data_IF_551555834517
#
_entry.id   IF_551555834517
#
_cell.length_a   1.000
_cell.length_b   1.000
_cell.length_c   1.000
_cell.angle_alpha   90.00
_cell.angle_beta   90.00
_cell.angle_gamma   90.00
#
_symmetry.space_group_name_H-M   'P 1'
#
loop_
_entity.id
_entity.type
_entity.pdbx_description
1 polymer ?
#
# COMPACT_ATOMS: atom_id res chain seq x y z
N UNK A 1 -29.13 1.29 -2.52
CA UNK A 1 -28.81 1.29 -1.07
C UNK A 1 -27.85 2.24 -0.42
N UNK A 2 -28.03 2.94 1.19
CA UNK A 2 -26.97 3.73 1.36
C UNK A 2 -26.13 3.11 2.02
N UNK A 3 -24.73 3.97 2.42
CA UNK A 3 -23.50 3.43 3.26
C UNK A 3 -24.26 3.47 4.72
N UNK A 4 -25.04 4.02 5.11
CA UNK A 4 -25.88 4.27 6.33
C UNK A 4 -26.85 2.70 6.65
N UNK A 5 -27.50 2.84 5.39
CA UNK A 5 -28.15 1.35 5.64
C UNK A 5 -27.61 -0.27 5.65
N UNK A 6 -25.84 -0.20 4.89
CA UNK A 6 -25.17 -1.14 4.98
C UNK A 6 -24.66 -0.89 6.52
N UNK A 7 -24.36 -0.05 6.62
CA UNK A 7 -23.87 -0.18 8.45
C UNK A 7 -24.75 -0.15 9.57
N UNK A 8 -25.68 -0.18 9.31
CA UNK A 8 -27.24 -0.66 9.92
C UNK A 8 -27.29 -2.13 9.92
N UNK A 9 -26.85 -2.48 9.15
CA UNK A 9 -26.96 -4.26 8.47
C UNK A 9 -25.84 -4.71 9.59
N UNK A 10 -24.82 -4.39 9.30
CA UNK A 10 -23.33 -4.76 9.84
C UNK A 10 -23.66 -4.56 11.51
N UNK A 11 -24.28 -3.46 11.79
CA UNK A 11 -25.04 -3.71 13.35
C UNK A 11 -25.83 -4.07 13.86
N UNK A 12 -26.96 -4.80 13.32
CA UNK A 12 -28.00 -5.61 13.97
C UNK A 12 -27.41 -7.35 13.79
N UNK A 13 -26.30 -7.32 12.44
CA UNK A 13 -26.36 -8.64 11.79
C UNK A 13 -25.05 -9.51 13.02
N UNK A 14 -23.62 -8.44 12.82
CA UNK A 14 -22.59 -8.56 13.37
C UNK A 14 -21.67 -8.81 12.15
N UNK A 15 -22.45 -8.92 10.66
CA UNK A 15 -21.56 -9.53 9.25
C UNK A 15 -21.12 -8.29 8.54
N UNK A 16 -19.65 -8.02 8.11
CA UNK A 16 -19.67 -7.07 6.60
C UNK A 16 -20.87 -7.18 6.00
N UNK A 17 -20.82 -6.03 5.38
CA UNK A 17 -21.63 -5.84 4.41
C UNK A 17 -21.02 -4.63 3.22
N UNK A 18 -21.41 -4.83 2.22
CA UNK A 18 -20.68 -4.01 0.79
C UNK A 18 -21.64 -4.25 -0.11
N UNK A 19 -22.35 -3.35 -1.14
CA UNK A 19 -22.28 -3.01 -2.17
C UNK A 19 -21.37 -2.30 -3.49
N UNK A 20 -21.83 -3.28 -4.75
CA UNK A 20 -20.82 -2.72 -5.55
C UNK A 20 -21.79 -1.38 -6.32
N UNK A 21 -20.74 -0.72 -6.96
CA UNK A 21 -21.62 0.51 -7.61
C UNK A 21 -21.11 0.26 -9.11
N UNK A 22 -22.34 1.23 -10.01
CA UNK A 22 -22.64 0.48 -11.08
C UNK A 22 -21.21 1.38 -11.80
N UNK A 23 -20.93 0.20 -13.12
CA UNK A 23 -19.23 0.87 -13.26
C UNK A 23 -19.64 2.28 -14.15
N UNK A 24 -18.11 3.07 -13.74
CA UNK A 24 -18.41 4.79 -14.34
C UNK A 24 -17.09 4.64 -14.89
N UNK A 25 -16.40 4.60 -16.39
CA UNK A 25 -15.72 4.85 -17.13
C UNK A 25 -14.60 5.29 -16.87
N UNK A 26 -13.40 5.01 -16.24
CA UNK A 26 -12.31 5.77 -15.95
C UNK A 26 -12.44 6.07 -13.75
N UNK A 27 -13.27 4.62 -13.40
CA UNK A 27 -13.54 5.18 -11.90
C UNK A 27 -13.62 4.03 -11.57
N UNK A 28 -13.63 3.80 -10.26
CA UNK A 28 -13.93 2.27 -9.08
C UNK A 28 -12.80 1.32 -9.85
N UNK A 29 -13.59 0.09 -9.96
CA UNK A 29 -13.13 -1.23 -10.16
C UNK A 29 -12.40 -1.17 -11.81
N UNK A 30 -12.94 0.17 -12.67
CA UNK A 30 -12.21 -0.30 -14.10
C UNK A 30 -10.68 0.80 -13.82
N UNK A 31 -10.26 0.91 -12.88
CA UNK A 31 -8.90 1.53 -12.63
C UNK A 31 -8.26 0.43 -12.54
N UNK A 32 -8.37 -0.90 -12.56
CA UNK A 32 -7.71 -2.02 -12.02
C UNK A 32 -6.97 -2.34 -13.43
N UNK A 33 -5.69 -1.88 -13.69
CA UNK A 33 -4.82 -2.81 -14.92
C UNK A 33 -5.04 -4.08 -15.18
N UNK A 34 -5.00 -4.76 -16.26
CA UNK A 34 -4.57 -6.28 -16.60
C UNK A 34 -3.38 -6.93 -15.62
N UNK A 35 -4.22 -8.16 -14.31
CA UNK A 35 -2.86 -8.41 -13.43
C UNK A 35 -1.80 -8.80 -14.56
N UNK A 36 -0.72 -8.49 -14.01
CA UNK A 36 0.96 -8.97 -14.64
C UNK A 36 1.76 -9.92 -13.55
N UNK A 37 2.46 -10.48 -13.97
CA UNK A 37 3.34 -11.30 -13.13
C UNK A 37 4.38 -11.08 -12.48
N UNK A 38 4.69 -9.25 -13.13
CA UNK A 38 5.50 -8.30 -12.38
C UNK A 38 4.64 -7.24 -11.26
N UNK A 39 3.54 -7.99 -11.57
CA UNK A 39 2.58 -6.81 -10.49
C UNK A 39 3.71 -6.50 -9.01
N UNK A 40 4.03 -5.19 -8.12
CA UNK A 40 4.17 -5.43 -6.51
C UNK A 40 3.21 -4.33 -5.72
N UNK A 41 3.59 -4.66 -4.40
CA UNK A 41 2.72 -4.02 -3.70
C UNK A 41 3.42 -3.53 -2.67
N UNK A 42 3.90 -1.88 -2.73
CA UNK A 42 4.68 -1.10 -1.96
C UNK A 42 3.99 -0.45 -0.71
N UNK A 43 4.74 -0.28 0.23
CA UNK A 43 4.39 0.21 1.37
C UNK A 43 5.72 0.84 1.98
N UNK A 44 5.50 2.47 2.85
CA UNK A 44 6.53 2.92 3.50
C UNK A 44 6.26 3.00 5.18
N UNK A 45 7.39 2.85 6.17
CA UNK A 45 7.58 3.36 7.60
C UNK A 45 8.10 4.19 7.24
N UNK A 46 7.29 5.66 7.97
CA UNK A 46 8.42 7.00 7.76
C UNK A 46 7.68 7.73 9.53
N UNK A 47 9.14 8.45 9.69
CA UNK A 47 8.55 9.47 10.88
C UNK A 47 8.72 10.83 10.40
N UNK A 48 7.49 11.42 10.44
CA UNK A 48 7.27 13.00 9.70
C UNK A 48 8.06 13.99 10.48
N UNK A 49 8.92 13.71 11.85
CA UNK A 49 9.81 14.55 12.67
C UNK A 49 11.36 14.54 12.01
N UNK A 50 11.27 13.40 11.39
CA UNK A 50 13.09 13.34 11.41
C UNK A 50 13.84 14.64 10.83
N UNK A 51 14.78 14.74 10.77
CA UNK A 51 15.55 15.92 9.73
C UNK A 51 15.18 16.61 10.50
N UNK A 52 14.87 17.45 11.60
CA UNK A 52 14.83 19.14 11.61
C UNK A 52 13.17 18.89 10.99
N UNK A 53 12.05 17.75 10.64
CA UNK A 53 10.77 17.93 10.70
C UNK A 53 10.39 17.80 8.57
N UNK A 54 12.02 17.44 8.17
CA UNK A 54 11.61 17.39 6.36
C UNK A 54 10.72 15.97 6.24
N UNK A 55 10.77 15.15 7.85
CA UNK A 55 10.37 13.97 7.40
C UNK A 55 11.55 12.59 6.72
N UNK A 56 11.33 11.16 7.18
CA UNK A 56 12.41 10.37 6.46
C UNK A 56 11.33 9.14 6.63
N UNK A 57 11.65 8.55 5.32
CA UNK A 57 11.16 6.89 5.26
C UNK A 57 12.13 6.08 5.30
N UNK A 58 12.10 5.48 7.15
CA UNK A 58 13.32 4.33 7.41
C UNK A 58 13.02 2.99 6.96
N UNK A 59 11.74 2.88 5.97
CA UNK A 59 12.25 1.30 5.75
C UNK A 59 11.20 1.32 4.23
N UNK A 60 11.20 1.01 3.22
CA UNK A 60 10.15 0.56 2.32
C UNK A 60 9.93 -1.39 1.97
N UNK A 61 8.85 -1.31 2.06
CA UNK A 61 8.64 -2.66 2.04
C UNK A 61 7.94 -2.79 0.40
N UNK A 62 8.41 -4.03 -0.17
CA UNK A 62 7.81 -4.49 -1.67
C UNK A 62 7.67 -5.57 -1.54
N UNK A 63 5.88 -6.24 -1.70
CA UNK A 63 5.62 -7.81 -1.79
C UNK A 63 5.58 -7.71 -3.31
N UNK A 64 6.07 -8.63 -4.05
CA UNK A 64 5.73 -9.42 -5.19
C UNK A 64 4.79 -10.09 -5.51
N UNK A 65 4.00 -10.72 -6.67
CA UNK A 65 3.04 -11.12 -6.74
C UNK A 65 3.18 -12.40 -6.82
N UNK A 66 4.49 -12.92 -7.43
CA UNK A 66 5.19 -14.22 -6.81
C UNK A 66 5.32 -14.67 -5.34
N UNK A 67 5.04 -13.94 -4.29
CA UNK A 67 5.25 -14.01 -2.61
C UNK A 67 6.27 -13.81 -2.04
N UNK A 68 7.49 -12.66 -2.72
CA UNK A 68 8.27 -12.28 -2.11
C UNK A 68 8.56 -11.17 -1.69
N UNK A 69 9.09 -11.00 -0.45
CA UNK A 69 9.09 -9.46 0.42
C UNK A 69 11.19 -9.30 0.40
N UNK A 70 10.85 -7.81 -0.31
CA UNK A 70 11.84 -7.22 -0.40
C UNK A 70 12.06 -5.86 0.39
N UNK A 71 12.64 -5.75 0.79
CA UNK A 71 12.68 -4.46 1.85
C UNK A 71 13.97 -3.38 1.58
N UNK A 72 14.14 -2.21 1.84
CA UNK A 72 15.07 -1.15 2.13
C UNK A 72 15.15 -0.39 3.06
N UNK A 73 15.75 -0.48 3.90
CA UNK A 73 16.16 0.35 5.02
C UNK A 73 17.15 1.77 5.13
N UNK A 74 16.92 2.76 5.86
CA UNK A 74 17.36 4.39 5.74
C UNK A 74 17.36 4.28 7.43
N UNK A 75 18.86 4.92 8.35
CA UNK A 75 18.80 5.13 9.11
C UNK A 75 19.33 6.19 9.38
N UNK A 76 19.37 7.13 8.13
CA UNK A 76 19.90 8.92 8.42
C UNK A 76 19.46 9.04 6.91
N UNK A 77 19.76 10.60 6.84
CA UNK A 77 19.43 11.54 5.30
C UNK A 77 20.18 10.21 4.44
N UNK A 78 21.47 10.26 4.63
CA UNK A 78 21.99 9.82 3.18
C UNK A 78 21.81 8.22 2.82
N UNK A 79 21.22 7.44 4.12
CA UNK A 79 20.69 6.18 3.59
C UNK A 79 19.10 6.63 2.67
N UNK A 80 18.52 7.14 3.30
CA UNK A 80 17.40 7.35 2.71
C UNK A 80 17.37 7.94 1.13
N UNK A 81 18.48 8.77 0.59
CA UNK A 81 18.70 8.97 -0.49
C UNK A 81 19.49 7.11 -1.38
N UNK A 82 20.28 6.88 -0.72
CA UNK A 82 20.56 5.29 -1.95
C UNK A 82 18.94 4.50 -1.45
N UNK A 83 18.80 4.53 -0.47
CA UNK A 83 17.24 3.54 -0.47
C UNK A 83 16.10 4.18 -1.43
N UNK A 84 15.94 5.29 -1.90
CA UNK A 84 15.32 5.87 -2.72
C UNK A 84 15.53 5.32 -4.22
N UNK A 85 17.07 5.52 -4.59
CA UNK A 85 17.71 5.60 -5.85
C UNK A 85 17.80 3.89 -6.19
N UNK A 86 18.15 2.45 -4.76
CA UNK A 86 17.97 1.42 -5.05
C UNK A 86 16.53 1.17 -5.48
N UNK A 87 15.14 1.52 -5.08
CA UNK A 87 14.02 0.76 -5.01
C UNK A 87 13.75 1.99 -6.70
N UNK A 88 13.81 2.91 -6.78
CA UNK A 88 13.12 3.42 -7.99
C UNK A 88 14.04 2.61 -9.11
N UNK A 89 15.31 2.44 -9.15
CA UNK A 89 16.14 1.60 -10.19
C UNK A 89 15.29 0.41 -10.75
N UNK A 90 15.34 -0.70 -8.90
CA UNK A 90 14.96 -2.29 -9.20
C UNK A 90 12.99 -1.82 -9.74
N UNK A 91 12.50 -0.84 -9.04
CA UNK A 91 11.08 -0.51 -9.79
C UNK A 91 11.21 -0.23 -11.50
N UNK A 92 12.10 0.07 -12.02
CA UNK A 92 11.99 0.25 -13.30
C UNK A 92 12.63 -0.64 -14.29
N UNK A 93 13.96 -1.55 -13.65
CA UNK A 93 14.49 -2.41 -14.08
C UNK A 93 12.94 -3.95 -14.28
N UNK A 94 12.54 -4.35 -13.02
CA UNK A 94 11.30 -4.82 -13.04
C UNK A 94 10.44 -4.42 -14.25
N UNK A 95 10.11 -3.38 -14.29
CA UNK A 95 9.15 -2.94 -15.72
C UNK A 95 9.44 -3.36 -16.77
N UNK A 96 11.19 -2.89 -16.84
CA UNK A 96 11.45 -3.37 -18.37
C UNK A 96 11.27 -5.11 -18.69
N UNK A 97 11.35 -5.67 -17.34
CA UNK A 97 11.13 -7.27 -17.28
C UNK A 97 9.93 -7.82 -17.59
N UNK A 98 8.20 -7.32 -16.85
CA UNK A 98 7.53 -7.38 -17.06
C UNK A 98 6.16 -5.96 -17.19
N UNK A 99 6.36 -5.70 -18.87
CA UNK A 99 5.91 -4.73 -19.01
C UNK A 99 4.49 -4.49 -19.19
N UNK A 100 3.75 -5.31 -18.74
CA UNK A 100 2.39 -5.21 -17.63
C UNK A 100 2.52 -4.81 -16.53
N UNK A 101 3.06 -4.29 -15.66
CA UNK A 101 3.31 -4.92 -13.96
C UNK A 101 3.30 -3.41 -14.00
N UNK A 102 2.18 -2.84 -12.59
CA UNK A 102 2.04 -2.42 -11.91
C UNK A 102 2.83 -2.19 -10.62
N UNK A 103 2.64 -0.94 -9.55
CA UNK A 103 2.66 -0.52 -8.53
C UNK A 103 1.78 -0.32 -7.75
N UNK A 104 1.23 -1.49 -6.52
CA UNK A 104 0.16 -1.24 -6.16
C UNK A 104 0.56 -0.48 -5.07
N UNK A 105 -0.34 0.56 -4.68
CA UNK A 105 -0.22 1.07 -3.17
C UNK A 105 -1.78 1.09 -2.53
N UNK A 106 -1.75 2.00 -1.33
CA UNK A 106 -3.04 2.29 -0.69
C UNK A 106 -2.89 3.81 -0.71
N UNK A 107 -4.20 4.57 -0.89
CA UNK A 107 -3.97 5.92 -0.80
C UNK A 107 -2.31 6.92 -1.62
N UNK A 108 -2.37 8.33 -1.64
CA UNK A 108 -1.43 8.81 -1.84
C UNK A 108 0.14 9.09 -1.39
N UNK A 109 0.24 8.15 0.06
CA UNK A 109 1.11 8.47 0.86
C UNK A 109 2.33 8.02 -0.04
N UNK A 110 2.57 6.96 -0.97
CA UNK A 110 3.66 6.41 -1.18
C UNK A 110 4.29 6.98 -2.63
N UNK A 111 3.14 7.56 -3.47
CA UNK A 111 3.66 8.76 -4.44
C UNK A 111 3.99 9.92 -4.09
N UNK A 112 3.48 10.68 -2.77
CA UNK A 112 3.87 11.78 -2.22
C UNK A 112 4.76 11.43 -1.33
N UNK A 113 5.24 10.29 -0.90
CA UNK A 113 6.79 9.87 -0.55
C UNK A 113 7.98 9.84 -1.52
N UNK A 114 7.94 9.32 -2.21
CA UNK A 114 8.26 9.00 -3.82
C UNK A 114 8.89 10.63 -4.13
N UNK A 115 8.23 10.92 -4.42
CA UNK A 115 8.19 12.33 -4.85
C UNK A 115 9.50 13.54 -4.23
N UNK A 116 8.90 13.91 -2.61
CA UNK A 116 9.72 14.25 -1.62
C UNK A 116 10.97 13.64 -1.38
N UNK A 117 11.16 12.40 -1.72
CA UNK A 117 12.31 11.75 -1.35
C UNK A 117 13.41 12.14 -2.80
N UNK A 118 12.94 11.91 -4.07
CA UNK A 118 13.67 12.20 -4.76
C UNK A 118 14.05 13.41 -4.92
N UNK A 119 13.16 14.34 -4.92
CA UNK A 119 13.55 16.42 -4.66
C UNK A 119 14.53 16.34 -3.50
N UNK A 120 14.48 15.75 -2.13
CA UNK A 120 15.51 16.33 -1.21
C UNK A 120 16.81 15.71 -1.90
N UNK A 121 16.70 14.65 -1.99
CA UNK A 121 18.32 14.05 -2.00
C UNK A 121 18.80 14.02 -4.14
N UNK A 122 18.04 14.32 -4.64
CA UNK A 122 18.43 14.88 -5.83
C UNK A 122 18.58 13.57 -6.78
N UNK A 123 18.21 12.88 -6.10
CA UNK A 123 18.28 11.24 -6.87
C UNK A 123 16.75 10.64 -7.42
N UNK A 124 17.44 9.60 -8.73
CA UNK A 124 16.48 8.50 -9.46
C UNK A 124 15.24 9.72 -9.79
N UNK A 125 15.15 10.98 -10.05
CA UNK A 125 14.19 11.70 -10.60
C UNK A 125 13.87 11.01 -12.27
N UNK A 126 14.56 10.78 -13.22
CA UNK A 126 14.39 10.14 -14.36
C UNK A 126 13.66 8.80 -14.29
N UNK A 127 13.50 7.64 -13.43
CA UNK A 127 13.08 7.04 -12.74
C UNK A 127 11.67 7.15 -12.33
N UNK A 128 11.21 7.65 -11.49
CA UNK A 128 10.63 8.35 -10.91
C UNK A 128 9.32 8.63 -12.27
N UNK A 129 10.16 9.56 -12.99
CA UNK A 129 9.28 10.27 -14.05
C UNK A 129 8.71 9.25 -14.77
N UNK A 130 9.65 8.43 -15.45
CA UNK A 130 9.34 7.27 -16.39
C UNK A 130 7.85 6.50 -15.46
N UNK A 131 8.41 6.45 -14.36
CA UNK A 131 7.00 5.16 -13.85
C UNK A 131 5.55 6.34 -13.43
N UNK A 132 5.71 6.97 -13.46
CA UNK A 132 4.63 8.43 -13.26
C UNK A 132 3.84 8.35 -14.62
N UNK A 133 4.46 8.49 -16.06
CA UNK A 133 4.05 9.03 -17.33
C UNK A 133 3.87 7.52 -17.74
N UNK A 134 4.52 6.50 -17.18
CA UNK A 134 3.98 4.92 -17.55
C UNK A 134 2.35 4.65 -16.79
N UNK A 135 2.40 5.31 -15.82
CA UNK A 135 1.06 5.34 -15.14
C UNK A 135 1.12 3.91 -14.66
N UNK A 136 2.33 3.61 -13.89
CA UNK A 136 2.96 2.32 -13.44
C UNK A 136 1.76 2.48 -11.69
N UNK A 137 2.14 3.30 -10.79
CA UNK A 137 1.07 3.39 -9.80
C UNK A 137 -0.35 2.91 -9.80
N UNK A 138 -0.71 2.28 -8.61
CA UNK A 138 -2.42 2.01 -8.85
C UNK A 138 -2.61 2.35 -7.59
N UNK A 139 -3.81 3.39 -7.08
CA UNK A 139 -4.13 3.79 -5.97
C UNK A 139 -5.24 3.27 -5.55
N UNK A 140 -5.30 1.43 -5.15
CA UNK A 140 -6.52 0.80 -4.71
C UNK A 140 -7.55 1.31 -3.74
N UNK A 141 -7.04 2.27 -2.65
CA UNK A 141 -7.63 3.63 -2.13
C UNK A 141 -8.91 3.81 -3.07
N UNK A 142 -8.04 4.58 -4.07
CA UNK A 142 -9.41 5.10 -5.30
C UNK A 142 -10.43 3.94 -5.64
N UNK A 143 -9.62 2.80 -5.92
CA UNK A 143 -10.44 2.19 -6.58
C UNK A 143 -11.72 1.34 -5.72
N UNK A 144 -11.04 0.90 -4.42
CA UNK A 144 -12.36 0.89 -3.11
C UNK A 144 -13.42 1.88 -3.25
N UNK A 145 -12.79 3.48 -2.98
CA UNK A 145 -13.83 5.08 -2.34
C UNK A 145 -14.64 5.17 -3.89
N UNK A 146 -14.73 4.50 -4.99
CA UNK A 146 -15.20 5.03 -6.04
C UNK A 146 -16.11 3.53 -6.70
N UNK A 147 -15.98 2.58 -6.58
CA UNK A 147 -16.22 1.49 -6.74
C UNK A 147 -17.26 0.49 -5.90
N UNK A 148 -17.01 0.81 -4.44
CA UNK A 148 -17.77 0.03 -3.62
C UNK A 148 -18.47 1.23 -2.23
N UNK A 149 -19.53 0.46 -2.18
CA UNK A 149 -19.84 1.35 -0.42
C UNK A 149 -19.66 -0.03 0.04
N UNK A 150 -18.97 0.74 1.73
CA UNK A 150 -18.78 -0.66 2.51
C UNK A 150 -19.87 -0.28 3.46
N UNK A 151 -19.93 -1.43 4.97
CA UNK A 151 -19.80 -0.73 5.67
C UNK A 151 -19.84 -0.51 7.05
N UNK A 152 -18.42 0.32 6.53
CA UNK A 152 -17.48 0.52 7.79
C UNK A 152 -17.73 1.85 7.39
N UNK A 153 -17.31 2.85 9.32
CA UNK A 153 -17.14 4.02 9.27
C UNK A 153 -16.24 5.00 8.25
N UNK A 154 -15.16 3.94 8.11
CA UNK A 154 -14.16 4.69 6.91
C UNK A 154 -13.95 3.71 5.76
N UNK A 155 -12.94 4.14 4.83
CA UNK A 155 -12.31 3.48 3.97
C UNK A 155 -10.63 3.31 4.12
N UNK A 156 -10.25 3.49 5.47
CA UNK A 156 -9.40 3.07 6.33
C UNK A 156 -8.56 1.41 5.84
N UNK A 157 -7.33 1.17 5.32
CA UNK A 157 -7.10 -0.10 4.91
C UNK A 157 -7.58 -1.26 6.44
N UNK A 158 -7.59 -0.53 7.37
CA UNK A 158 -7.61 -1.54 8.46
C UNK A 158 -9.05 -1.75 8.64
N UNK A 159 -9.89 -0.79 8.36
CA UNK A 159 -11.10 -1.33 8.01
C UNK A 159 -12.20 -2.19 7.09
N UNK A 160 -10.97 -1.83 5.88
CA UNK A 160 -11.38 -2.70 4.71
C UNK A 160 -11.11 -3.90 4.55
N UNK A 161 -9.93 -4.11 5.84
CA UNK A 161 -9.56 -5.95 6.14
C UNK A 161 -10.42 -6.45 6.13
N UNK A 162 -11.50 -6.15 6.97
CA UNK A 162 -12.66 -7.14 7.54
C UNK A 162 -13.56 -8.13 6.76
N UNK A 163 -12.85 -7.44 5.51
CA UNK A 163 -13.95 -7.88 4.08
C UNK A 163 -12.81 -9.13 3.28
N UNK A 164 -11.57 -8.93 2.95
CA UNK A 164 -10.85 -10.12 2.57
C UNK A 164 -9.38 -10.32 3.52
N UNK A 165 -8.94 -9.47 4.52
CA UNK A 165 -8.33 -9.93 5.10
C UNK A 165 -8.32 -11.58 6.07
N UNK A 166 -8.38 -12.57 6.29
CA UNK A 166 -9.18 -13.68 6.76
C UNK A 166 -8.53 -13.40 8.54
N UNK A 167 -6.50 -13.47 8.16
CA UNK A 167 -5.75 -13.53 9.04
C UNK A 167 -5.97 -12.58 9.87
N UNK A 168 -6.24 -12.86 11.51
CA UNK A 168 -5.92 -11.75 12.28
C UNK A 168 -4.30 -11.03 12.55
N UNK A 169 -4.20 -9.93 12.01
CA UNK A 169 -2.73 -9.60 12.70
C UNK A 169 -2.80 -10.05 14.13
N UNK A 170 -0.92 -10.65 14.01
CA UNK A 170 -1.26 -11.64 15.36
C UNK A 170 -0.40 -10.07 16.35
N UNK A 171 -1.42 -9.54 16.94
CA UNK A 171 -1.07 -8.38 18.57
C UNK A 171 -0.85 -9.90 19.11
N UNK A 172 0.57 -9.66 18.90
CA UNK A 172 1.63 -10.86 20.25
C UNK A 172 1.97 -9.58 20.62
N UNK A 173 2.10 -9.74 22.55
CA UNK A 173 2.54 -8.44 23.45
C UNK A 173 4.23 -8.01 22.74
N UNK A 174 4.09 -6.61 22.81
CA UNK A 174 5.36 -6.29 21.91
C UNK A 174 5.87 -6.00 20.79
N UNK A 175 4.04 -6.28 20.03
CA UNK A 175 4.46 -6.05 18.41
C UNK A 175 3.85 -4.27 18.30
N UNK A 176 4.37 -4.04 17.35
CA UNK A 176 3.89 -2.68 16.21
C UNK A 176 2.54 -2.62 16.24
N UNK A 177 1.41 -1.84 17.12
CA UNK A 177 0.26 -2.40 16.47
C UNK A 177 -0.22 -0.97 15.20
N UNK A 178 0.29 0.26 15.12
CA UNK A 178 0.29 0.65 14.01
C UNK A 178 0.96 1.81 13.77
N UNK A 179 1.30 2.29 12.61
CA UNK A 179 2.59 3.35 11.91
C UNK A 179 3.17 4.19 13.17
N UNK A 180 2.27 4.86 13.79
CA UNK A 180 2.51 5.76 15.28
C UNK A 180 3.43 4.91 16.10
N UNK A 181 2.73 3.83 16.34
CA UNK A 181 3.86 2.57 17.27
C UNK A 181 5.15 2.33 16.88
N UNK A 182 4.82 2.06 15.14
CA UNK A 182 6.29 1.70 14.69
C UNK A 182 7.31 3.01 14.87
N UNK A 183 6.84 4.26 14.46
CA UNK A 183 7.77 5.27 14.91
C UNK A 183 8.37 5.57 16.17
N UNK A 184 7.55 5.22 17.29
CA UNK A 184 7.86 5.64 18.53
C UNK A 184 9.25 4.04 19.42
N UNK A 185 8.54 3.35 18.50
CA UNK A 185 9.49 2.04 18.69
C UNK A 185 11.26 1.95 17.93
N UNK A 186 11.14 2.96 16.72
CA UNK A 186 12.00 3.13 15.81
C UNK A 186 12.91 4.32 16.54
N UNK A 187 12.08 4.92 16.85
CA UNK A 187 12.59 6.05 17.78
C UNK A 187 13.70 6.04 19.05
N UNK A 188 12.90 5.12 19.71
CA UNK A 188 13.93 4.68 21.01
C UNK A 188 14.75 3.58 20.64
N UNK A 189 14.88 2.75 19.48
CA UNK A 189 16.00 2.14 18.93
C UNK A 189 17.18 2.86 18.55
N UNK A 190 17.15 3.94 17.66
CA UNK A 190 17.94 5.15 17.13
C UNK A 190 18.39 5.71 18.50
N UNK A 191 17.82 6.13 19.24
CA UNK A 191 17.86 6.82 21.17
C UNK A 191 19.38 5.57 21.94
N UNK A 192 18.53 4.39 21.89
CA UNK A 192 19.21 3.14 22.81
C UNK A 192 20.60 2.70 21.78
N UNK A 193 20.63 3.40 20.76
CA UNK A 193 22.18 3.11 20.42
C UNK A 193 22.14 2.29 19.01
N UNK A 194 21.00 1.98 18.84
CA UNK A 194 20.78 0.79 17.46
C UNK A 194 21.21 -0.70 18.32
N UNK A 195 20.82 -1.04 19.19
CA UNK A 195 21.30 -2.48 19.55
C UNK A 195 20.22 -3.06 19.42
N UNK A 196 18.83 -3.13 19.48
CA UNK A 196 18.19 -4.02 19.43
C UNK A 196 17.21 -4.47 18.35
N UNK A 197 18.26 -5.24 17.43
CA UNK A 197 17.64 -6.05 16.19
C UNK A 197 16.24 -6.43 16.66
N UNK A 198 15.24 -6.64 17.59
CA UNK A 198 14.47 -7.47 17.61
C UNK A 198 13.08 -5.95 17.48
N UNK A 199 13.42 -4.68 17.59
CA UNK A 199 12.81 -3.85 16.94
C UNK A 199 12.43 -3.73 15.73
N UNK A 200 13.39 -3.76 14.91
CA UNK A 200 13.86 -3.68 13.37
C UNK A 200 13.09 -5.08 13.21
N UNK A 201 13.44 -5.91 13.69
CA UNK A 201 12.22 -7.34 12.66
C UNK A 201 10.86 -7.13 12.84
N UNK A 202 10.40 -6.65 14.15
CA UNK A 202 8.99 -6.43 14.60
C UNK A 202 8.09 -5.34 13.53
N UNK A 203 9.15 -4.17 13.32
CA UNK A 203 9.11 -3.09 12.86
C UNK A 203 8.73 -3.84 10.95
N UNK A 204 9.65 -4.86 10.56
CA UNK A 204 9.77 -4.96 9.67
C UNK A 204 8.06 -6.29 9.22
N UNK A 205 8.47 -6.87 10.11
CA UNK A 205 6.74 -7.49 10.19
C UNK A 205 5.79 -7.25 9.99
N UNK A 206 5.65 -6.14 10.69
CA UNK A 206 5.04 -5.06 10.58
C UNK A 206 3.95 -4.84 9.24
N UNK A 207 5.13 -3.97 8.34
CA UNK A 207 5.19 -3.61 7.02
C UNK A 207 5.22 -4.77 5.98
N UNK A 208 5.53 -5.78 6.38
CA UNK A 208 5.62 -7.21 5.35
C UNK A 208 3.89 -7.16 5.73
N UNK A 209 3.25 -7.32 6.47
CA UNK A 209 2.06 -7.58 6.68
C UNK A 209 0.86 -6.83 6.09
N UNK A 210 1.54 -5.43 5.76
CA UNK A 210 0.36 -4.23 5.22
C UNK A 210 0.68 -4.74 3.80
N UNK A 211 1.97 -4.94 2.91
CA UNK A 211 1.86 -4.78 1.97
C UNK A 211 1.43 -6.48 1.21
N UNK A 212 1.35 -7.33 2.31
CA UNK A 212 0.66 -8.35 1.80
C UNK A 212 -1.03 -8.50 2.35
N UNK A 213 -1.29 -7.40 2.93
CA UNK A 213 -2.58 -7.28 3.02
C UNK A 213 -3.42 -6.35 1.16
N UNK A 214 -2.24 -4.98 1.15
CA UNK A 214 -2.47 -4.91 0.19
C UNK A 214 -2.28 -5.74 -1.27
N UNK A 215 -1.59 -6.58 -1.36
CA UNK A 215 -2.01 -8.09 -2.36
C UNK A 215 -3.15 -8.63 -2.39
N UNK A 216 -3.43 -8.68 -0.83
CA UNK A 216 -5.43 -9.50 -0.60
C UNK A 216 -5.77 -8.87 -1.15
N UNK A 217 -5.82 -7.34 -0.85
CA UNK A 217 -7.04 -6.44 -1.25
C UNK A 217 -7.17 -6.70 -3.01
N UNK A 218 -6.16 -6.36 -3.58
CA UNK A 218 -6.00 -6.14 -4.94
C UNK A 218 -6.47 -7.52 -5.59
N UNK A 219 -6.28 -8.61 -5.10
CA UNK A 219 -7.02 -10.14 -5.40
C UNK A 219 -8.56 -10.43 -5.28
N UNK A 220 -9.00 -9.72 -4.12
CA UNK A 220 -10.62 -9.36 -3.66
C UNK A 220 -11.33 -8.56 -4.61
N UNK A 221 -10.49 -7.24 -5.15
CA UNK A 221 -11.22 -6.17 -5.91
C UNK A 221 -11.67 -6.86 -7.37
N UNK A 222 -9.92 -7.79 -7.79
CA UNK A 222 -10.56 -8.37 -8.93
C UNK A 222 -11.14 -9.33 -9.09
N UNK A 223 -11.73 -10.32 -7.95
CA UNK A 223 -13.15 -11.02 -7.49
C UNK A 223 -14.20 -10.28 -7.77
N UNK A 224 -14.20 -8.94 -7.01
CA UNK A 224 -15.14 -8.22 -7.20
C UNK A 224 -15.89 -7.52 -8.65
N UNK A 225 -14.26 -7.13 -9.02
CA UNK A 225 -14.17 -6.81 -10.70
C UNK A 225 -14.73 -7.89 -11.95
N UNK A 226 -14.43 -9.32 -11.58
CA UNK A 226 -15.57 -10.40 -12.68
C UNK A 226 -16.52 -10.59 -12.08
N UNK A 227 -17.09 -10.77 -10.44
CA UNK A 227 -18.79 -10.50 -10.48
C UNK A 227 -19.59 -9.43 -11.00
N UNK A 228 -18.78 -7.93 -11.06
CA UNK A 228 -19.81 -6.97 -12.08
C UNK A 228 -19.76 -7.21 -13.20
N UNK A 229 -18.83 -8.01 -14.21
CA UNK A 229 -18.29 -8.22 -15.18
C UNK A 229 -19.52 -9.15 -15.74
N UNK A 230 -20.21 -10.03 -14.77
CA UNK A 230 -21.03 -11.16 -15.34
C UNK A 230 -22.10 -9.99 -15.07
N UNK A 231 -22.60 -8.87 -14.90
CA UNK A 231 -23.81 -8.13 -14.79
C UNK A 231 -23.52 -7.14 -16.14
N UNK A 232 -22.53 -6.59 -16.07
CA UNK A 232 -22.55 -5.24 -17.08
C UNK A 232 -20.77 -5.78 -17.84
N UNK A 233 -20.96 -5.08 -19.23
CA UNK A 233 -19.85 -4.83 -20.13
C UNK A 233 -18.85 -3.78 -19.53
N UNK A 234 -18.04 -4.78 -18.90
CA UNK A 234 -16.73 -3.52 -18.62
C UNK A 234 -15.44 -3.50 -19.28
N UNK A 235 -14.72 -2.83 -19.37
CA UNK A 235 -13.25 -2.47 -20.15
C UNK A 235 -12.50 -2.37 -18.90
N UNK A 236 -11.09 -2.45 -19.28
CA UNK A 236 -10.22 -1.90 -18.04
C UNK A 236 -9.82 -0.74 -18.70
N UNK A 237 -9.61 0.61 -17.73
CA UNK A 237 -8.93 1.64 -18.49
C UNK A 237 -7.34 1.48 -18.15
N UNK A 238 -6.64 2.01 -19.08
CA UNK A 238 -5.51 1.35 -19.15
C UNK A 238 -5.01 2.95 -20.00
#
# INVERSE_FOLDING_TARGET
VSQAALQVQERETGATAYQLLPPEEGRGLQLLPEPDAGDVYLDFEGDPFADDGRGREYLAGVWTRDGQFLDWWAHDFAEEGRLTEELLTWLVERWRQHPGMHVYHYAAYEVTALKRMTMQHATAESELDQLLRGERFVDLYQVVRQGLLLSKSSYSIKKVEDFYWGEQRSAQEGEVADGMASVVEYERWLADGRTDQGVLDAIRRYNREDVRSTHALHEWLEERRAELAGEHALTRYV
#
